data_IF_422149371086
#
_entry.id   IF_422149371086
#
_cell.length_a   1.000
_cell.length_b   1.000
_cell.length_c   1.000
_cell.angle_alpha   90.00
_cell.angle_beta   90.00
_cell.angle_gamma   90.00
#
_symmetry.space_group_name_H-M   'P 1'
#
loop_
_entity.id
_entity.type
_entity.pdbx_description
1 polymer ?
#
# COMPACT_ATOMS: atom_id res chain seq x y z
N UNK A 1 26.33 -34.02 71.20
CA UNK A 1 26.35 -35.16 70.76
C UNK A 1 24.85 -35.82 70.58
N UNK A 2 24.28 -35.17 69.20
CA UNK A 2 22.76 -36.14 68.70
C UNK A 2 23.32 -36.09 67.08
N UNK A 3 23.61 -36.81 66.49
CA UNK A 3 24.01 -37.41 64.66
C UNK A 3 22.55 -37.22 63.76
N UNK A 4 22.77 -36.81 62.53
CA UNK A 4 21.68 -36.91 62.08
C UNK A 4 21.53 -38.42 61.66
N UNK A 5 20.56 -38.70 61.33
CA UNK A 5 20.39 -40.43 61.43
C UNK A 5 20.72 -40.22 59.24
N UNK A 6 20.96 -41.54 58.81
CA UNK A 6 21.22 -41.94 57.49
C UNK A 6 20.12 -41.78 56.50
N UNK A 7 19.64 -41.33 56.05
CA UNK A 7 18.18 -41.17 54.89
C UNK A 7 18.93 -42.60 54.40
N UNK A 8 17.67 -43.73 54.22
CA UNK A 8 17.60 -44.93 53.48
C UNK A 8 17.58 -44.68 52.13
N UNK A 9 18.43 -45.50 51.37
CA UNK A 9 18.47 -45.53 49.96
C UNK A 9 17.38 -45.52 49.27
N UNK A 10 17.17 -44.44 48.07
CA UNK A 10 15.39 -45.18 47.40
C UNK A 10 15.37 -45.81 46.77
N UNK A 11 15.88 -46.57 46.42
CA UNK A 11 15.57 -48.21 45.51
C UNK A 11 14.34 -49.23 45.97
N UNK A 12 15.04 -49.66 47.21
CA UNK A 12 14.33 -50.71 48.02
C UNK A 12 12.82 -50.52 48.69
N UNK A 13 12.67 -49.84 49.46
CA UNK A 13 11.42 -49.67 50.17
C UNK A 13 10.28 -49.11 49.97
N UNK A 14 10.15 -49.29 48.56
CA UNK A 14 8.80 -48.96 47.27
C UNK A 14 7.88 -50.09 47.40
N UNK A 15 7.61 -51.14 47.76
CA UNK A 15 7.12 -52.13 47.08
C UNK A 15 5.99 -52.85 48.63
N UNK A 16 6.28 -52.05 49.50
CA UNK A 16 6.10 -52.81 50.94
C UNK A 16 4.70 -51.41 51.24
N UNK A 17 5.06 -50.12 50.50
CA UNK A 17 3.80 -48.76 51.01
C UNK A 17 2.30 -49.27 50.90
N UNK A 18 1.71 -48.57 51.97
CA UNK A 18 0.50 -49.12 52.10
C UNK A 18 -0.29 -47.65 51.27
N UNK A 19 -1.38 -47.90 50.59
CA UNK A 19 -2.42 -47.24 50.47
C UNK A 19 -2.40 -46.11 50.13
N UNK A 20 -2.74 -45.50 51.71
CA UNK A 20 -2.98 -44.54 51.92
C UNK A 20 -1.45 -43.34 52.04
N UNK A 21 -0.20 -44.09 52.67
CA UNK A 21 1.05 -43.35 52.49
C UNK A 21 1.65 -43.27 50.54
N UNK A 22 1.13 -44.30 49.67
CA UNK A 22 1.43 -43.65 48.27
C UNK A 22 0.39 -42.43 47.55
N UNK A 23 -0.89 -42.71 48.49
CA UNK A 23 -1.70 -41.35 47.94
C UNK A 23 -1.63 -40.00 48.86
N UNK A 24 -0.77 -40.18 49.41
CA UNK A 24 -0.46 -38.91 50.61
C UNK A 24 0.93 -38.24 49.67
N UNK A 25 1.82 -38.95 49.49
CA UNK A 25 3.55 -38.81 48.71
C UNK A 25 3.06 -38.42 46.97
N UNK A 26 1.60 -38.73 46.36
CA UNK A 26 0.84 -38.27 45.25
C UNK A 26 0.74 -36.91 45.38
N UNK A 27 -0.11 -36.82 46.29
CA UNK A 27 -0.22 -35.31 46.76
C UNK A 27 0.26 -34.41 47.18
N UNK A 28 1.50 -34.97 47.68
CA UNK A 28 2.73 -34.51 48.25
C UNK A 28 3.44 -33.89 47.01
N UNK A 29 3.38 -35.32 45.92
CA UNK A 29 4.12 -34.39 44.91
C UNK A 29 3.45 -33.15 44.10
N UNK A 30 2.13 -33.27 43.78
CA UNK A 30 1.24 -32.67 43.04
C UNK A 30 0.84 -31.05 43.89
N UNK A 31 1.12 -30.48 45.33
CA UNK A 31 0.79 -29.78 46.17
C UNK A 31 2.16 -29.04 45.65
N UNK A 32 3.83 -29.81 45.78
CA UNK A 32 5.26 -29.61 45.56
C UNK A 32 5.20 -28.76 44.11
N UNK A 33 4.64 -29.21 43.30
CA UNK A 33 3.87 -28.75 41.76
C UNK A 33 3.74 -27.71 41.72
N UNK A 34 2.29 -26.99 42.61
CA UNK A 34 1.91 -26.25 42.92
C UNK A 34 2.34 -24.83 43.24
N UNK A 35 3.06 -25.58 44.30
CA UNK A 35 3.74 -24.47 45.37
C UNK A 35 5.24 -24.38 44.86
N UNK A 36 6.00 -24.94 43.83
CA UNK A 36 6.81 -23.85 43.01
C UNK A 36 6.61 -22.57 42.10
N UNK A 37 7.75 -21.59 42.68
CA UNK A 37 7.21 -20.15 41.85
C UNK A 37 7.60 -20.92 40.22
N UNK A 38 7.00 -20.47 39.60
CA UNK A 38 7.00 -20.41 37.90
C UNK A 38 8.19 -19.53 38.11
N UNK A 39 9.87 -19.72 38.01
CA UNK A 39 10.88 -19.50 37.81
C UNK A 39 11.04 -20.47 36.40
N UNK A 40 10.46 -20.63 35.35
CA UNK A 40 10.97 -20.62 34.09
C UNK A 40 12.03 -19.09 33.66
N UNK A 41 13.14 -19.77 33.61
CA UNK A 41 14.64 -19.02 33.30
C UNK A 41 14.37 -17.85 32.23
N UNK A 42 13.58 -18.23 31.26
CA UNK A 42 13.09 -16.63 30.23
C UNK A 42 12.41 -16.40 31.03
N UNK A 43 11.31 -16.34 32.27
CA UNK A 43 10.94 -14.85 33.03
C UNK A 43 11.67 -13.93 34.39
N UNK A 44 12.56 -14.51 34.50
CA UNK A 44 13.13 -13.76 35.47
C UNK A 44 14.35 -11.97 34.38
N UNK A 45 14.31 -12.22 33.53
CA UNK A 45 15.19 -11.60 32.66
C UNK A 45 14.19 -10.41 32.53
N UNK A 46 14.39 -9.12 33.26
CA UNK A 46 14.23 -7.72 32.89
C UNK A 46 13.56 -7.89 31.44
N UNK A 47 12.80 -6.74 30.99
CA UNK A 47 12.11 -6.17 29.70
C UNK A 47 13.73 -5.42 29.03
N UNK A 48 14.06 -4.91 29.35
CA UNK A 48 15.30 -4.09 29.08
C UNK A 48 16.35 -5.43 28.43
N UNK A 49 17.33 -6.16 29.70
CA UNK A 49 18.30 -7.08 28.91
C UNK A 49 17.63 -7.98 27.59
N UNK A 50 15.81 -8.51 27.92
CA UNK A 50 15.05 -9.53 27.10
C UNK A 50 15.22 -8.78 25.84
N UNK A 51 15.26 -7.55 25.34
CA UNK A 51 15.29 -6.53 24.37
C UNK A 51 16.64 -6.46 23.74
N UNK A 52 17.52 -6.17 24.26
CA UNK A 52 19.34 -6.71 23.98
C UNK A 52 19.43 -8.31 23.36
N UNK A 53 19.07 -9.33 24.34
CA UNK A 53 18.99 -10.58 23.90
C UNK A 53 18.49 -10.70 22.75
N UNK A 54 17.51 -10.44 22.40
CA UNK A 54 15.83 -10.86 21.25
C UNK A 54 17.66 -9.84 19.59
N UNK A 55 17.60 -8.78 20.34
CA UNK A 55 18.20 -7.87 19.23
C UNK A 55 19.71 -8.83 18.77
N UNK A 56 20.79 -9.01 20.22
CA UNK A 56 21.46 -9.97 19.67
C UNK A 56 21.24 -10.67 18.55
N UNK A 57 20.29 -11.97 19.20
CA UNK A 57 19.80 -13.29 18.54
C UNK A 57 19.56 -13.07 17.00
N UNK A 58 18.90 -11.37 16.57
CA UNK A 58 18.29 -11.12 15.56
C UNK A 58 19.74 -10.83 14.56
N UNK A 59 20.61 -9.66 15.04
CA UNK A 59 21.95 -9.53 14.36
C UNK A 59 23.12 -10.52 14.18
N UNK A 60 22.64 -11.75 15.09
CA UNK A 60 23.67 -12.74 15.03
C UNK A 60 23.13 -13.45 13.68
N UNK A 61 21.63 -14.10 13.42
CA UNK A 61 20.90 -14.54 12.02
C UNK A 61 21.29 -13.24 11.11
N UNK A 62 21.37 -12.18 11.14
CA UNK A 62 21.06 -11.15 10.10
C UNK A 62 22.90 -11.53 9.68
N UNK A 63 24.04 -11.37 10.36
CA UNK A 63 25.13 -12.11 10.03
C UNK A 63 25.80 -12.81 9.54
N UNK A 64 25.07 -14.21 9.78
CA UNK A 64 24.63 -15.75 9.34
C UNK A 64 24.44 -15.67 7.81
N UNK A 65 23.07 -14.83 7.57
CA UNK A 65 22.06 -14.68 6.55
C UNK A 65 23.32 -14.17 5.23
N UNK A 66 23.88 -12.92 5.75
CA UNK A 66 25.16 -12.10 4.77
C UNK A 66 26.14 -12.95 4.52
N UNK A 67 26.43 -13.84 5.87
CA UNK A 67 28.00 -14.21 5.52
C UNK A 67 27.61 -15.85 4.48
N UNK A 68 26.45 -16.40 4.43
CA UNK A 68 25.57 -17.45 3.42
C UNK A 68 25.48 -16.74 1.97
N UNK A 69 25.43 -15.92 2.21
CA UNK A 69 24.87 -14.97 0.50
C UNK A 69 26.04 -14.50 0.09
N UNK A 70 27.30 -14.14 0.95
CA UNK A 70 28.32 -13.25 0.07
C UNK A 70 28.18 -12.14 -0.05
N UNK A 71 27.42 -11.38 0.71
CA UNK A 71 26.66 -9.99 0.81
C UNK A 71 27.47 -9.46 2.02
N UNK A 72 28.52 -8.30 1.39
CA UNK A 72 28.85 -7.27 2.66
C UNK A 72 28.37 -6.40 3.01
N UNK A 73 28.12 -6.20 3.91
CA UNK A 73 27.40 -5.08 4.84
C UNK A 73 28.22 -4.06 4.64
N UNK A 74 27.57 -2.88 3.87
CA UNK A 74 28.40 -1.51 4.49
C UNK A 74 27.75 -1.01 5.36
N UNK A 75 28.94 -1.19 6.41
CA UNK A 75 28.79 0.10 7.78
C UNK A 75 29.33 1.20 7.19
N UNK A 76 28.58 2.27 6.68
CA UNK A 76 28.75 3.62 6.73
C UNK A 76 28.71 4.59 7.24
N UNK A 77 30.10 4.18 8.08
CA UNK A 77 30.68 4.57 9.11
C UNK A 77 31.79 5.35 9.98
N UNK A 78 32.45 4.51 8.75
CA UNK A 78 34.04 5.23 9.37
C UNK A 78 34.78 5.75 9.05
N UNK A 79 35.03 7.03 8.49
CA UNK A 79 35.93 7.87 7.61
C UNK A 79 37.19 8.11 8.58
N UNK A 80 38.28 7.49 8.42
CA UNK A 80 39.65 7.48 7.84
C UNK A 80 41.00 7.10 7.06
N UNK A 81 41.44 7.29 6.79
CA UNK A 81 42.20 8.88 6.86
C UNK A 81 43.61 8.51 5.90
N UNK A 82 43.53 9.51 4.97
CA UNK A 82 45.22 9.39 4.19
C UNK A 82 46.02 10.13 4.72
N UNK A 83 47.01 9.73 5.33
CA UNK A 83 48.54 9.96 5.84
C UNK A 83 49.39 8.98 4.79
N UNK A 84 50.74 9.03 4.50
CA UNK A 84 51.09 10.65 4.74
C UNK A 84 51.96 10.82 2.94
N UNK A 85 52.58 12.34 3.03
CA UNK A 85 52.89 12.73 1.63
C UNK A 85 53.48 14.06 1.78
N UNK A 86 54.86 14.67 2.27
CA UNK A 86 55.65 15.77 2.46
C UNK A 86 55.78 16.81 1.18
N UNK A 87 56.89 17.57 1.12
CA UNK A 87 56.06 19.18 1.82
C UNK A 87 56.33 20.35 1.15
N UNK A 88 55.64 21.71 1.02
CA UNK A 88 55.92 22.62 0.08
C UNK A 88 55.76 24.21 1.09
N UNK A 89 56.24 24.99 0.80
CA UNK A 89 56.05 26.03 2.30
C UNK A 89 55.40 27.45 1.86
N UNK A 90 55.57 28.42 3.07
CA UNK A 90 55.35 29.75 3.09
C UNK A 90 53.83 30.33 2.95
N UNK A 91 53.33 31.27 4.03
CA UNK A 91 54.01 32.36 4.78
C UNK A 91 53.35 33.10 6.08
N UNK A 92 53.54 32.81 7.03
CA UNK A 92 53.25 34.36 7.78
C UNK A 92 52.08 34.31 8.48
N UNK A 93 51.28 35.15 9.49
CA UNK A 93 51.64 35.31 10.72
C UNK A 93 50.91 35.57 11.93
N UNK A 94 51.00 35.42 13.18
CA UNK A 94 49.89 35.76 13.90
C UNK A 94 49.52 34.90 15.13
N UNK A 95 50.92 35.06 16.39
CA UNK A 95 50.50 34.72 17.77
C UNK A 95 49.64 36.16 18.56
N UNK A 96 49.20 36.26 19.57
CA UNK A 96 48.90 35.30 20.54
C UNK A 96 47.60 35.79 21.36
N UNK A 97 47.06 35.71 22.13
CA UNK A 97 47.04 34.67 23.72
C UNK A 97 45.98 34.11 23.98
N UNK A 98 45.44 32.80 24.44
CA UNK A 98 45.62 32.36 25.93
C UNK A 98 45.13 33.37 27.13
N UNK A 99 43.91 32.93 27.39
CA UNK A 99 43.25 32.82 28.71
C UNK A 99 42.33 31.96 29.30
N UNK A 100 41.84 31.23 29.88
CA UNK A 100 41.19 30.73 30.83
C UNK A 100 39.82 30.80 30.72
N UNK A 101 38.78 29.38 31.07
CA UNK A 101 37.95 29.12 31.74
C UNK A 101 36.84 30.26 32.18
N UNK A 102 35.84 29.73 32.91
CA UNK A 102 34.14 28.64 32.02
C UNK A 102 32.58 29.66 32.24
N UNK A 103 31.95 28.40 32.33
CA UNK A 103 30.66 28.28 32.50
C UNK A 103 29.71 29.49 32.30
N UNK A 104 28.38 29.10 31.80
CA UNK A 104 27.70 28.28 32.15
C UNK A 104 26.14 28.85 31.46
N UNK A 105 25.19 27.90 31.40
CA UNK A 105 23.67 28.14 31.62
C UNK A 105 22.81 28.56 30.19
N UNK A 106 21.48 27.82 30.33
CA UNK A 106 20.31 27.99 29.27
C UNK A 106 20.30 28.44 27.91
N UNK A 107 19.57 27.32 27.25
CA UNK A 107 19.29 27.31 26.23
C UNK A 107 17.73 28.31 26.17
N UNK A 108 17.54 29.12 25.52
CA UNK A 108 15.99 29.47 25.20
C UNK A 108 15.83 29.35 24.01
N UNK A 109 14.15 29.28 23.30
CA UNK A 109 13.69 28.26 22.30
C UNK A 109 13.56 29.76 21.46
N UNK A 110 13.61 29.62 20.03
CA UNK A 110 12.83 29.73 18.88
C UNK A 110 13.04 29.05 17.42
N UNK A 111 12.27 29.05 16.86
CA UNK A 111 11.88 28.04 15.44
C UNK A 111 12.42 28.94 14.31
N UNK A 112 12.22 28.36 13.42
CA UNK A 112 12.76 27.33 12.63
C UNK A 112 13.23 28.21 11.33
N UNK A 113 14.22 27.63 10.93
CA UNK A 113 14.08 28.06 8.62
C UNK A 113 14.68 26.79 8.09
N UNK A 114 13.86 26.72 7.02
CA UNK A 114 14.24 25.82 5.72
C UNK A 114 15.23 25.41 5.00
N UNK A 115 15.46 24.25 4.54
CA UNK A 115 15.99 23.90 3.67
C UNK A 115 15.55 22.37 3.54
N UNK A 116 14.85 21.81 2.32
CA UNK A 116 15.06 21.56 0.65
C UNK A 116 16.19 20.47 0.10
N UNK A 117 15.87 19.47 -0.77
CA UNK A 117 16.11 18.69 -1.48
C UNK A 117 16.99 17.25 -0.82
N UNK A 118 16.80 16.58 -1.28
CA UNK A 118 16.92 14.95 -1.00
C UNK A 118 16.62 14.07 -1.97
N UNK A 119 15.88 14.02 -3.51
CA UNK A 119 15.31 12.88 -4.30
C UNK A 119 16.50 11.56 -4.06
N UNK A 120 15.86 10.54 -3.87
CA UNK A 120 16.18 9.28 -4.43
C UNK A 120 14.98 8.12 -4.61
N UNK A 121 14.49 7.89 -6.11
CA UNK A 121 13.87 7.14 -6.21
C UNK A 121 13.97 5.18 -6.06
N UNK A 122 12.44 4.64 -5.63
CA UNK A 122 13.00 3.22 -6.14
C UNK A 122 11.40 3.36 -6.40
N UNK A 123 11.16 2.24 -7.62
CA UNK A 123 9.93 2.00 -8.51
C UNK A 123 9.04 0.31 -8.08
N UNK A 124 8.13 0.85 -8.02
CA UNK A 124 7.30 -0.50 -8.26
C UNK A 124 6.10 -0.19 -8.24
N UNK A 125 5.46 -0.54 -9.27
CA UNK A 125 3.59 -0.90 -9.83
C UNK A 125 3.53 -1.86 -10.26
N UNK A 126 2.63 -2.78 -9.79
CA UNK A 126 2.09 -3.71 -9.99
C UNK A 126 0.40 -3.51 -9.53
N UNK A 127 -0.52 -4.24 -10.26
CA UNK A 127 -1.84 -3.45 -10.07
C UNK A 127 -3.02 -4.08 -9.48
N UNK A 128 -3.92 -3.98 -9.21
CA UNK A 128 -4.67 -4.40 -8.45
C UNK A 128 -5.45 -5.81 -8.96
N UNK A 129 -5.62 -6.98 -8.05
CA UNK A 129 -7.24 -7.23 -8.08
C UNK A 129 -8.11 -7.85 -6.68
N UNK A 130 -9.26 -7.53 -6.40
CA UNK A 130 -9.94 -7.74 -4.83
C UNK A 130 -11.08 -9.37 -5.17
N UNK A 131 -11.06 -9.41 -3.99
CA UNK A 131 -12.43 -10.59 -3.47
C UNK A 131 -13.35 -10.05 -3.28
N UNK A 132 -14.97 -10.22 -3.80
CA UNK A 132 -16.02 -10.11 -3.30
C UNK A 132 -16.15 -10.45 -2.11
N UNK A 133 -16.49 -9.96 -1.20
CA UNK A 133 -17.75 -9.25 -1.00
C UNK A 133 -19.15 -10.32 -0.54
N UNK A 134 -19.31 -10.33 0.56
CA UNK A 134 -20.61 -10.70 0.98
C UNK A 134 -21.22 -10.28 2.70
N UNK A 135 -22.34 -9.45 2.45
CA UNK A 135 -22.57 -8.31 3.49
C UNK A 135 -23.48 -9.39 4.29
N UNK A 136 -23.61 -9.27 5.23
CA UNK A 136 -25.08 -9.80 6.00
C UNK A 136 -24.74 -9.63 7.31
N UNK A 137 -25.39 -8.25 7.86
CA UNK A 137 -25.38 -8.09 9.44
C UNK A 137 -26.94 -7.96 9.92
N UNK A 138 -26.94 -7.88 11.08
CA UNK A 138 -27.19 -8.86 12.44
C UNK A 138 -29.14 -8.67 12.66
N UNK A 139 -29.99 -9.26 13.73
CA UNK A 139 -30.60 -9.02 14.43
C UNK A 139 -30.61 -10.03 15.49
N UNK A 140 -30.62 -9.72 16.74
CA UNK A 140 -31.50 -9.50 18.32
C UNK A 140 -32.02 -11.09 18.67
N UNK A 141 -31.31 -11.63 19.39
CA UNK A 141 -32.45 -11.57 20.69
C UNK A 141 -31.93 -12.01 22.29
N UNK A 142 -32.26 -11.67 23.60
CA UNK A 142 -31.70 -11.28 24.68
C UNK A 142 -31.98 -12.92 25.18
N UNK A 143 -31.35 -13.27 26.67
CA UNK A 143 -31.62 -14.94 27.01
C UNK A 143 -32.74 -14.94 27.79
N UNK A 144 -33.38 -15.42 28.31
CA UNK A 144 -34.40 -15.62 29.40
C UNK A 144 -34.26 -16.88 30.44
N UNK A 145 -34.25 -16.89 31.59
CA UNK A 145 -33.90 -17.86 33.27
C UNK A 145 -35.34 -18.68 33.17
N UNK A 146 -35.45 -19.82 33.39
CA UNK A 146 -36.20 -20.84 33.99
C UNK A 146 -35.52 -21.98 35.13
N UNK A 147 -35.86 -21.67 36.22
CA UNK A 147 -35.09 -23.41 36.67
C UNK A 147 -36.78 -24.08 37.12
N UNK A 148 -36.43 -25.42 37.79
CA UNK A 148 -37.64 -26.18 38.19
C UNK A 148 -37.63 -27.39 37.84
N UNK A 149 -37.85 -28.81 38.92
CA UNK A 149 -37.85 -29.98 38.53
C UNK A 149 -39.67 -30.08 39.16
N UNK A 150 -40.15 -31.70 39.50
CA UNK A 150 -40.50 -32.56 38.30
C UNK A 150 -42.12 -33.02 38.73
N UNK A 151 -42.38 -34.38 38.64
CA UNK A 151 -42.55 -35.15 37.21
C UNK A 151 -44.05 -35.52 37.11
N UNK A 152 -44.47 -35.94 36.20
CA UNK A 152 -45.51 -36.58 35.74
C UNK A 152 -45.46 -38.10 34.65
N UNK A 153 -46.75 -38.60 34.87
CA UNK A 153 -46.01 -40.40 33.79
C UNK A 153 -45.95 -40.62 32.25
N UNK A 154 -45.57 -41.07 31.81
CA UNK A 154 -45.29 -41.36 30.40
C UNK A 154 -46.24 -42.22 29.60
N UNK A 155 -47.29 -42.00 28.71
CA UNK A 155 -48.38 -42.80 28.33
C UNK A 155 -47.87 -43.82 27.22
N UNK A 156 -48.78 -44.39 26.69
CA UNK A 156 -49.21 -45.64 25.76
C UNK A 156 -48.74 -45.11 24.76
N UNK A 157 -48.31 -45.95 23.75
CA UNK A 157 -48.69 -46.64 22.77
C UNK A 157 -47.76 -46.65 20.93
N UNK A 158 -46.87 -48.08 21.22
CA UNK A 158 -46.93 -48.66 19.32
C UNK A 158 -46.68 -47.86 18.27
N UNK A 159 -45.67 -48.44 17.80
CA UNK A 159 -46.05 -49.20 16.50
C UNK A 159 -45.99 -50.80 16.39
N UNK A 160 -46.58 -51.84 15.79
CA UNK A 160 -46.45 -52.73 14.88
C UNK A 160 -46.46 -52.09 13.12
N UNK A 161 -45.48 -52.96 12.72
CA UNK A 161 -46.08 -52.57 11.49
C UNK A 161 -45.08 -53.59 10.50
N UNK A 162 -45.85 -54.54 10.09
CA UNK A 162 -45.74 -55.69 8.27
C UNK A 162 -45.28 -56.94 9.11
N UNK A 163 -45.57 -57.93 7.64
CA UNK A 163 -45.21 -57.60 6.36
C UNK A 163 -46.47 -58.36 5.80
N UNK A 164 -46.82 -58.28 4.03
CA UNK A 164 -47.30 -58.83 3.50
C UNK A 164 -47.28 -60.52 3.42
N UNK A 165 -48.26 -61.11 2.95
CA UNK A 165 -49.51 -60.70 1.79
C UNK A 165 -48.86 -61.17 0.90
N UNK A 166 -48.76 -62.36 0.31
CA UNK A 166 -48.95 -62.77 -0.73
C UNK A 166 -50.28 -63.50 -1.84
N UNK A 167 -50.59 -62.90 -2.55
CA UNK A 167 -51.95 -63.74 -3.25
C UNK A 167 -51.66 -64.98 -3.93
N UNK A 168 -52.79 -65.54 -3.87
CA UNK A 168 -53.18 -66.45 -4.97
C UNK A 168 -55.04 -66.30 -4.80
N UNK A 169 -55.50 -65.90 -6.02
CA UNK A 169 -56.92 -65.84 -6.32
C UNK A 169 -56.90 -66.30 -7.28
N UNK A 170 -58.06 -67.73 -7.20
CA UNK A 170 -58.39 -68.75 -8.67
C UNK A 170 -59.99 -69.33 -7.66
N UNK A 171 -60.69 -69.25 -8.33
CA UNK A 171 -61.47 -68.96 -9.39
C UNK A 171 -62.47 -68.90 -9.75
N UNK A 172 -63.53 -68.61 -10.37
CA UNK A 172 -65.12 -68.65 -10.71
C UNK A 172 -65.49 -70.09 -11.39
N UNK A 173 -65.97 -71.16 -11.04
CA UNK A 173 -66.32 -72.05 -11.79
C UNK A 173 -67.55 -72.47 -11.36
N UNK A 174 -68.68 -72.01 -11.92
CA UNK A 174 -70.08 -72.08 -12.06
C UNK A 174 -70.26 -73.99 -12.45
N UNK A 175 -71.63 -74.73 -12.85
CA UNK A 175 -71.67 -76.30 -12.48
C UNK A 175 -71.70 -76.33 -13.89
N UNK A 176 -71.32 -77.98 -13.75
CA UNK A 176 -71.79 -78.72 -14.95
C UNK A 176 -71.55 -80.12 -15.09
N UNK A 177 -72.51 -81.23 -14.46
CA UNK A 177 -72.61 -82.85 -15.15
C UNK A 177 -71.68 -83.35 -15.67
N UNK A 178 -71.64 -84.52 -14.45
CA UNK A 178 -70.93 -85.66 -15.11
C UNK A 178 -70.06 -86.18 -16.43
N UNK A 179 -68.76 -86.65 -16.04
CA UNK A 179 -68.50 -87.84 -16.99
C UNK A 179 -67.87 -88.96 -16.36
N UNK A 180 -67.84 -90.35 -16.50
CA UNK A 180 -67.64 -91.54 -15.94
C UNK A 180 -66.43 -92.22 -17.62
N UNK A 181 -65.78 -92.94 -16.74
CA UNK A 181 -64.93 -94.01 -17.65
C UNK A 181 -63.43 -92.98 -18.22
N UNK A 182 -62.28 -93.12 -18.10
CA UNK A 182 -61.27 -94.19 -18.13
C UNK A 182 -59.77 -94.16 -17.70
N UNK A 183 -60.05 -94.48 -15.92
CA UNK A 183 -59.53 -96.26 -15.63
C UNK A 183 -58.04 -96.23 -16.44
N UNK A 184 -57.19 -96.21 -15.33
CA UNK A 184 -56.11 -96.95 -15.10
C UNK A 184 -54.96 -96.09 -14.07
N UNK A 185 -55.54 -95.87 -12.49
CA UNK A 185 -54.70 -97.09 -11.66
C UNK A 185 -55.43 -97.07 -10.20
N UNK A 186 -56.83 -96.87 -10.25
CA UNK A 186 -57.64 -96.22 -9.26
C UNK A 186 -57.24 -97.53 -7.75
N UNK A 187 -56.84 -98.32 -7.86
CA UNK A 187 -56.84 -99.50 -6.24
C UNK A 187 -55.75 -99.16 -5.70
N UNK A 188 -54.50 -98.47 -6.61
CA UNK A 188 -52.85 -98.07 -5.72
C UNK A 188 -53.42 -96.53 -5.36
N UNK A 189 -54.20 -95.65 -6.16
CA UNK A 189 -54.68 -93.77 -5.84
C UNK A 189 -55.46 -94.06 -4.88
N UNK A 190 -56.64 -94.65 -4.63
CA UNK A 190 -57.56 -94.95 -3.59
C UNK A 190 -57.08 -95.18 -1.93
N UNK A 191 -56.45 -96.47 -2.26
CA UNK A 191 -55.33 -96.55 -1.01
C UNK A 191 -54.70 -95.90 -0.25
N UNK A 192 -53.73 -95.23 -1.34
CA UNK A 192 -53.01 -93.55 -0.83
C UNK A 192 -53.10 -92.47 -0.51
N UNK A 193 -54.71 -92.56 -1.07
CA UNK A 193 -55.37 -91.22 -1.24
C UNK A 193 -56.39 -91.10 0.39
N UNK A 194 -56.44 -92.35 0.86
CA UNK A 194 -56.97 -92.90 2.71
C UNK A 194 -55.59 -92.43 3.25
N UNK A 195 -54.50 -92.71 3.10
CA UNK A 195 -53.63 -92.87 3.97
C UNK A 195 -52.72 -91.74 3.70
N UNK A 196 -52.79 -90.75 3.14
CA UNK A 196 -52.37 -89.49 2.91
C UNK A 196 -53.37 -88.64 3.44
N UNK A 197 -54.28 -88.52 3.61
CA UNK A 197 -55.43 -88.03 4.17
C UNK A 197 -55.41 -88.13 5.67
N UNK A 198 -55.19 -89.29 5.91
CA UNK A 198 -54.86 -89.68 7.55
C UNK A 198 -53.81 -88.80 7.84
N UNK A 199 -52.80 -89.24 7.32
CA UNK A 199 -51.34 -88.58 7.88
C UNK A 199 -51.18 -87.06 7.31
N UNK A 200 -52.37 -86.28 7.03
CA UNK A 200 -52.48 -85.21 6.84
C UNK A 200 -53.67 -84.47 7.76
N UNK A 201 -54.11 -84.91 8.66
CA UNK A 201 -54.78 -85.33 9.94
C UNK A 201 -53.88 -85.47 11.14
N UNK A 202 -53.07 -86.43 11.00
CA UNK A 202 -52.17 -86.48 11.85
C UNK A 202 -50.99 -85.36 11.97
N UNK A 203 -50.66 -84.44 10.67
CA UNK A 203 -49.67 -83.68 10.43
C UNK A 203 -50.97 -82.36 11.37
N UNK A 204 -51.73 -82.14 10.85
CA UNK A 204 -52.70 -80.89 11.70
C UNK A 204 -53.04 -81.08 12.90
N UNK A 205 -52.88 -82.07 13.38
CA UNK A 205 -53.28 -82.19 14.78
C UNK A 205 -51.77 -82.39 15.78
N UNK A 206 -51.01 -82.81 15.16
CA UNK A 206 -49.48 -82.28 15.44
C UNK A 206 -49.17 -80.65 15.54
N UNK A 207 -49.53 -80.43 14.60
CA UNK A 207 -49.29 -78.89 14.20
C UNK A 207 -50.60 -77.70 15.36
N UNK A 208 -51.12 -78.68 15.51
CA UNK A 208 -51.89 -77.65 16.36
C UNK A 208 -51.56 -78.34 18.55
N UNK A 209 -51.11 -79.86 18.53
CA UNK A 209 -50.57 -79.84 19.78
C UNK A 209 -49.20 -78.82 20.19
N UNK A 210 -48.53 -78.23 18.73
CA UNK A 210 -47.21 -78.05 18.94
C UNK A 210 -47.65 -76.43 19.23
N UNK A 211 -48.68 -75.53 18.68
CA UNK A 211 -49.37 -74.49 18.54
C UNK A 211 -49.45 -74.40 20.22
N UNK A 212 -50.02 -75.00 20.61
CA UNK A 212 -50.91 -74.92 21.99
C UNK A 212 -49.88 -75.17 23.00
N UNK A 213 -48.67 -75.79 22.59
CA UNK A 213 -47.20 -76.31 23.72
C UNK A 213 -46.39 -75.05 23.16
N UNK A 214 -46.19 -74.21 22.22
CA UNK A 214 -46.03 -72.85 22.08
C UNK A 214 -46.66 -71.65 22.71
N UNK A 215 -47.25 -71.82 22.86
CA UNK A 215 -48.42 -70.65 23.32
C UNK A 215 -48.69 -71.13 25.25
N UNK A 216 -48.48 -72.04 25.85
CA UNK A 216 -48.05 -72.92 27.16
C UNK A 216 -46.66 -72.51 27.81
N UNK A 217 -45.58 -72.29 26.63
CA UNK A 217 -44.23 -71.81 26.81
C UNK A 217 -44.12 -70.88 27.17
N UNK A 218 -45.10 -69.55 26.18
CA UNK A 218 -45.03 -68.03 26.39
C UNK A 218 -45.78 -67.79 27.87
N UNK A 219 -46.74 -68.33 27.94
CA UNK A 219 -47.32 -68.60 29.42
C UNK A 219 -46.44 -68.46 30.77
N UNK A 220 -45.55 -69.78 30.71
CA UNK A 220 -44.76 -70.01 31.79
C UNK A 220 -43.43 -68.89 31.67
N UNK A 221 -42.88 -68.53 30.35
CA UNK A 221 -41.78 -67.31 30.05
C UNK A 221 -42.68 -66.09 31.10
N UNK A 222 -43.24 -65.72 30.55
CA UNK A 222 -43.98 -64.59 31.18
C UNK A 222 -44.13 -64.74 32.68
N UNK A 223 -45.22 -65.85 33.34
CA UNK A 223 -45.22 -66.24 34.87
C UNK A 223 -43.60 -66.18 35.06
N UNK A 224 -42.96 -67.02 34.98
CA UNK A 224 -41.13 -67.11 35.24
C UNK A 224 -40.67 -65.56 35.58
N UNK A 225 -40.88 -65.08 34.76
CA UNK A 225 -40.44 -63.45 34.39
C UNK A 225 -41.73 -62.32 35.71
N UNK A 226 -42.56 -62.87 35.41
CA UNK A 226 -43.54 -61.69 36.93
C UNK A 226 -43.29 -62.83 37.66
N UNK A 227 -42.90 -63.90 38.26
CA UNK A 227 -42.12 -64.34 39.60
C UNK A 227 -40.77 -63.74 39.92
N UNK A 228 -39.98 -63.35 38.89
CA UNK A 228 -38.53 -63.37 39.35
C UNK A 228 -38.69 -61.53 39.77
N UNK A 229 -39.16 -61.09 38.87
CA UNK A 229 -39.92 -59.14 39.20
C UNK A 229 -40.55 -59.35 40.62
N UNK A 230 -41.45 -60.37 40.94
CA UNK A 230 -41.65 -59.99 42.27
C UNK A 230 -40.99 -60.19 43.02
N UNK A 231 -40.38 -61.42 43.40
CA UNK A 231 -39.05 -61.61 44.38
C UNK A 231 -37.86 -60.90 44.60
N UNK A 232 -37.70 -60.07 42.99
CA UNK A 232 -36.51 -58.93 42.93
C UNK A 232 -37.32 -57.53 43.71
N UNK A 233 -39.08 -57.02 43.98
CA UNK A 233 -39.43 -56.40 44.22
C UNK A 233 -39.31 -56.59 45.58
N UNK A 234 -39.69 -57.76 46.04
CA UNK A 234 -40.27 -58.35 47.99
C UNK A 234 -38.30 -58.08 48.98
N UNK A 235 -37.55 -58.46 48.43
CA UNK A 235 -35.90 -58.73 48.49
C UNK A 235 -35.70 -57.31 48.91
N UNK A 236 -36.26 -56.44 47.98
CA UNK A 236 -35.94 -54.94 47.90
C UNK A 236 -36.24 -54.11 48.49
N UNK A 237 -38.18 -54.28 49.22
CA UNK A 237 -38.57 -54.21 50.12
C UNK A 237 -37.80 -54.15 51.41
N UNK A 238 -37.95 -55.60 51.65
CA UNK A 238 -36.87 -56.02 52.94
C UNK A 238 -36.32 -55.46 53.13
N UNK A 239 -34.89 -55.12 52.76
CA UNK A 239 -33.63 -54.37 52.72
C UNK A 239 -33.93 -53.23 52.90
N UNK A 240 -35.05 -52.52 52.34
CA UNK A 240 -35.13 -51.00 52.14
C UNK A 240 -35.90 -50.82 53.93
N UNK A 241 -36.52 -51.71 54.27
CA UNK A 241 -37.42 -51.90 55.54
C UNK A 241 -36.47 -51.69 56.55
N UNK A 242 -35.19 -52.62 56.45
CA UNK A 242 -34.35 -53.08 57.54
C UNK A 242 -33.27 -51.90 57.66
N UNK A 243 -32.77 -51.36 56.11
CA UNK A 243 -32.01 -49.91 56.12
C UNK A 243 -33.14 -48.81 57.03
N UNK A 244 -34.26 -48.55 57.19
CA UNK A 244 -35.38 -48.06 57.54
C UNK A 244 -35.01 -47.99 59.12
N UNK A 245 -35.78 -49.27 59.68
CA UNK A 245 -35.40 -49.28 61.02
C UNK A 245 -33.72 -49.61 61.66
N UNK A 246 -32.90 -49.58 60.78
CA UNK A 246 -31.49 -49.43 61.40
C UNK A 246 -31.27 -47.34 61.40
N UNK A 247 -31.92 -46.94 60.57
CA UNK A 247 -31.81 -45.70 60.61
C UNK A 247 -32.73 -45.12 61.73
N UNK A 248 -34.19 -45.92 62.30
CA UNK A 248 -35.13 -45.54 63.23
C UNK A 248 -34.41 -45.76 64.55
N UNK A 249 -33.77 -46.87 64.62
CA UNK A 249 -32.66 -47.46 66.08
C UNK A 249 -31.74 -45.97 66.44
N UNK A 250 -31.10 -45.84 65.00
CA UNK A 250 -29.69 -44.73 65.43
C UNK A 250 -30.57 -43.13 65.64
N UNK A 251 -31.66 -42.77 64.98
CA UNK A 251 -32.53 -41.69 65.97
C UNK A 251 -33.18 -41.67 67.02
N UNK A 252 -33.71 -43.21 67.56
CA UNK A 252 -34.08 -43.44 68.74
C UNK A 252 -33.30 -43.36 69.41
N UNK A 253 -32.06 -43.99 69.28
CA UNK A 253 -30.60 -43.80 70.20
C UNK A 253 -30.33 -42.47 70.62
N UNK A 254 -29.89 -41.63 69.13
CA UNK A 254 -29.58 -40.25 69.13
C UNK A 254 -30.56 -39.21 69.78
N UNK A 255 -31.89 -39.79 69.88
CA UNK A 255 -33.16 -39.13 71.00
C UNK A 255 -32.78 -39.30 72.19
N UNK A 256 -32.79 -40.94 72.77
CA UNK A 256 -32.43 -41.42 73.62
C UNK A 256 -31.58 -40.87 74.69
N UNK A 257 -30.28 -40.66 73.98
CA UNK A 257 -28.76 -40.16 74.33
C UNK A 257 -28.91 -38.19 74.81
N UNK A 258 -29.83 -37.83 73.76
CA UNK A 258 -29.81 -36.14 74.13
C UNK A 258 -30.57 -36.62 75.30
N UNK A 259 -32.23 -36.59 75.72
CA UNK A 259 -33.08 -36.78 76.75
C UNK A 259 -32.01 -37.19 77.68
N UNK A 260 -31.55 -38.22 77.51
CA UNK A 260 -30.52 -38.85 78.99
C UNK A 260 -29.24 -38.04 79.65
N UNK A 261 -28.54 -37.35 78.56
CA UNK A 261 -26.98 -37.07 78.83
C UNK A 261 -27.33 -35.33 78.65
N UNK A 262 -28.16 -34.57 78.59
CA UNK A 262 -28.05 -33.20 78.52
C UNK A 262 -29.05 -32.92 79.57
N UNK A 263 -29.21 -32.13 80.57
CA UNK A 263 -29.21 -31.30 80.84
C UNK A 263 -30.07 -29.92 80.60
N UNK A 264 -31.43 -29.65 81.28
CA UNK A 264 -32.05 -28.54 80.30
C UNK A 264 -31.35 -27.57 79.96
N UNK A 265 -30.17 -26.88 80.50
CA UNK A 265 -29.49 -26.30 80.93
C UNK A 265 -28.48 -26.03 79.51
N UNK A 266 -27.87 -27.29 79.70
CA UNK A 266 -26.62 -27.46 78.43
C UNK A 266 -27.64 -27.79 77.06
N UNK A 267 -28.61 -28.27 76.90
CA UNK A 267 -29.38 -28.11 75.51
C UNK A 267 -29.73 -26.87 75.20
N UNK A 268 -30.22 -25.80 76.48
CA UNK A 268 -30.52 -24.25 75.74
C UNK A 268 -28.88 -23.50 75.42
N UNK A 269 -27.34 -24.12 76.11
CA UNK A 269 -26.27 -23.52 75.95
C UNK A 269 -25.77 -24.11 74.28
N UNK A 270 -26.20 -25.34 73.74
CA UNK A 270 -25.68 -25.79 72.73
C UNK A 270 -26.31 -25.27 71.74
N UNK A 271 -27.93 -25.09 71.84
CA UNK A 271 -28.78 -24.39 71.02
C UNK A 271 -28.18 -22.45 70.61
N UNK A 272 -28.19 -21.88 71.86
CA UNK A 272 -27.70 -20.63 71.49
C UNK A 272 -26.40 -20.69 70.97
N UNK A 273 -25.17 -21.50 71.15
CA UNK A 273 -24.06 -21.27 70.21
C UNK A 273 -24.02 -21.81 68.93
N UNK A 274 -25.04 -22.31 68.44
CA UNK A 274 -25.80 -23.20 67.27
C UNK A 274 -26.53 -21.92 66.58
N UNK A 275 -26.89 -20.79 67.25
CA UNK A 275 -27.60 -20.04 67.08
C UNK A 275 -26.88 -18.54 66.57
N UNK A 276 -25.66 -18.29 67.17
CA UNK A 276 -24.73 -17.44 67.18
C UNK A 276 -23.68 -17.72 66.12
N UNK A 277 -23.64 -19.03 65.94
CA UNK A 277 -22.79 -19.58 65.01
C UNK A 277 -23.81 -19.24 63.57
N UNK A 278 -24.83 -19.83 62.98
CA UNK A 278 -25.97 -19.18 61.94
C UNK A 278 -25.59 -18.02 61.92
N UNK A 279 -25.87 -16.90 63.20
CA UNK A 279 -25.74 -15.42 62.64
C UNK A 279 -24.34 -14.83 62.25
N UNK A 280 -23.37 -15.78 62.90
CA UNK A 280 -21.80 -15.23 62.44
C UNK A 280 -21.53 -15.78 60.90
N UNK A 281 -22.06 -16.73 60.57
CA UNK A 281 -22.07 -17.16 59.40
C UNK A 281 -23.35 -16.10 58.23
N UNK A 282 -24.32 -15.77 58.55
CA UNK A 282 -25.18 -15.46 57.67
C UNK A 282 -24.50 -13.82 57.45
N UNK A 283 -24.09 -13.22 58.98
CA UNK A 283 -23.21 -11.68 59.05
C UNK A 283 -21.87 -12.03 57.91
N UNK A 284 -21.44 -12.57 57.83
CA UNK A 284 -19.97 -12.89 56.77
C UNK A 284 -20.53 -12.78 55.51
N UNK A 285 -21.42 -13.45 54.92
CA UNK A 285 -22.20 -13.92 53.89
C UNK A 285 -22.73 -12.55 53.35
N UNK A 286 -23.70 -11.71 54.25
CA UNK A 286 -23.96 -10.24 54.20
C UNK A 286 -22.70 -9.01 53.87
N UNK A 287 -21.45 -9.44 54.71
CA UNK A 287 -20.70 -9.00 55.00
C UNK A 287 -19.81 -9.01 53.08
N UNK A 288 -19.81 -9.98 52.73
CA UNK A 288 -18.56 -10.37 51.62
C UNK A 288 -19.71 -10.13 50.54
N UNK A 289 -20.84 -10.08 50.62
CA UNK A 289 -21.55 -9.48 49.56
C UNK A 289 -21.60 -8.40 49.13
N UNK A 290 -21.76 -7.44 50.49
CA UNK A 290 -21.50 -6.31 49.89
C UNK A 290 -20.57 -5.41 49.81
N UNK A 291 -18.96 -6.42 50.05
CA UNK A 291 -17.70 -5.99 49.47
C UNK A 291 -18.16 -6.06 47.81
N UNK A 292 -18.63 -7.31 47.38
CA UNK A 292 -18.65 -7.88 45.57
C UNK A 292 -19.57 -6.56 45.12
N UNK A 293 -20.16 -6.08 45.81
CA UNK A 293 -21.32 -5.40 45.11
C UNK A 293 -20.38 -3.80 45.11
N UNK A 294 -19.90 -3.67 46.10
CA UNK A 294 -18.79 -2.52 46.21
C UNK A 294 -17.75 -2.51 45.31
N UNK A 295 -17.07 -3.54 44.94
CA UNK A 295 -15.90 -3.86 44.19
C UNK A 295 -16.82 -3.97 42.45
N UNK A 296 -17.95 -4.57 42.29
CA UNK A 296 -18.65 -4.15 41.23
C UNK A 296 -18.82 -3.00 40.94
N UNK A 297 -19.65 -1.98 41.92
CA UNK A 297 -19.54 -0.61 41.59
C UNK A 297 -18.25 -0.16 41.17
N UNK A 298 -17.55 -0.23 41.71
CA UNK A 298 -15.84 0.25 41.78
C UNK A 298 -15.60 -0.19 39.50
N UNK A 299 -15.98 -1.38 39.52
CA UNK A 299 -15.64 -1.70 38.27
C UNK A 299 -15.59 -1.44 37.12
N UNK A 300 -17.60 -1.08 37.65
CA UNK A 300 -18.36 -0.69 36.65
C UNK A 300 -17.98 1.11 36.56
N UNK A 301 -17.80 2.00 37.90
CA UNK A 301 -17.07 3.33 37.15
C UNK A 301 -15.50 3.59 36.29
N UNK A 302 -14.89 1.99 36.41
CA UNK A 302 -13.30 2.46 35.82
C UNK A 302 -14.02 1.96 34.95
N UNK A 303 -14.89 1.21 34.54
CA UNK A 303 -14.94 0.84 33.03
C UNK A 303 -15.84 1.93 31.95
N UNK A 304 -16.98 2.45 32.78
CA UNK A 304 -17.16 3.91 32.30
C UNK A 304 -15.95 5.06 31.80
N UNK A 305 -15.18 5.21 32.83
CA UNK A 305 -13.89 5.71 32.82
C UNK A 305 -13.33 5.77 31.77
N UNK A 306 -13.11 4.53 31.40
CA UNK A 306 -12.53 3.85 30.45
C UNK A 306 -12.89 4.10 28.59
N UNK A 307 -14.29 3.84 29.07
CA UNK A 307 -15.23 4.02 27.52
C UNK A 307 -15.06 5.60 27.27
N UNK A 308 -15.10 6.38 28.62
CA UNK A 308 -14.97 7.88 27.53
C UNK A 308 -13.87 8.18 27.67
N UNK A 309 -12.58 7.94 27.91
CA UNK A 309 -11.04 7.95 27.24
C UNK A 309 -10.73 6.94 25.97
N UNK A 310 -11.98 6.46 25.90
CA UNK A 310 -11.50 5.25 24.55
C UNK A 310 -12.39 6.63 23.07
N UNK A 311 -13.88 6.67 23.71
CA UNK A 311 -14.23 7.87 22.73
C UNK A 311 -13.66 9.02 22.15
N UNK A 312 -12.85 9.53 23.43
CA UNK A 312 -12.06 10.80 23.18
C UNK A 312 -10.78 10.43 22.38
N UNK A 313 -10.49 9.25 22.08
CA UNK A 313 -9.29 8.66 21.57
C UNK A 313 -9.92 8.61 20.24
N UNK A 314 -10.94 8.12 20.29
CA UNK A 314 -11.70 7.88 18.61
C UNK A 314 -11.73 9.48 18.12
N UNK A 315 -12.74 10.04 18.77
CA UNK A 315 -13.03 11.23 18.28
C UNK A 315 -11.50 11.62 17.68
N UNK A 316 -10.63 11.64 18.60
CA UNK A 316 -8.74 12.25 17.81
C UNK A 316 -8.36 11.21 16.77
N UNK A 317 -8.42 10.37 16.38
CA UNK A 317 -7.93 9.75 15.78
C UNK A 317 -8.73 9.63 14.24
N UNK A 318 -10.04 10.24 14.57
CA UNK A 318 -10.82 10.62 13.23
C UNK A 318 -10.48 12.24 12.99
N UNK A 319 -10.32 13.05 13.75
CA UNK A 319 -9.75 14.43 13.59
C UNK A 319 -8.40 14.49 13.04
N UNK A 320 -7.57 13.10 13.11
CA UNK A 320 -6.11 13.00 12.41
C UNK A 320 -6.31 12.53 11.35
N UNK A 321 -7.19 11.99 11.10
CA UNK A 321 -7.64 11.17 9.53
C UNK A 321 -7.73 12.59 8.79
N UNK A 322 -8.78 13.34 9.37
CA UNK A 322 -9.14 14.46 8.37
C UNK A 322 -8.36 15.06 7.88
N UNK A 323 -7.45 15.80 9.21
CA UNK A 323 -6.01 16.46 8.65
C UNK A 323 -5.15 15.71 7.75
N UNK A 324 -4.83 14.55 7.78
CA UNK A 324 -4.40 14.13 6.98
C UNK A 324 -4.77 14.04 5.16
N UNK A 325 -5.99 13.48 5.54
CA UNK A 325 -6.86 13.73 4.25
C UNK A 325 -6.81 15.15 3.78
N UNK A 326 -7.18 16.01 4.22
CA UNK A 326 -6.83 17.75 3.29
C UNK A 326 -5.43 17.71 3.13
N UNK A 327 -4.40 17.34 4.20
CA UNK A 327 -3.10 18.01 3.52
C UNK A 327 -2.64 16.84 2.12
N UNK A 328 -3.40 15.61 2.23
CA UNK A 328 -3.00 14.78 1.12
C UNK A 328 -3.93 15.49 -0.54
N UNK A 329 -5.06 16.45 -0.02
CA UNK A 329 -5.44 17.05 -1.09
C UNK A 329 -4.58 18.42 -1.34
N UNK A 330 -4.14 18.52 -0.45
CA UNK A 330 -3.20 19.84 -0.49
C UNK A 330 -1.74 19.47 -1.33
N UNK A 331 -1.68 18.34 -1.10
CA UNK A 331 -0.30 17.76 -1.86
C UNK A 331 -0.67 18.28 -3.47
N UNK A 332 -1.99 17.32 -3.79
CA UNK A 332 -2.23 16.81 -5.09
C UNK A 332 -2.60 17.97 -6.03
N UNK A 333 -3.20 19.07 -5.13
CA UNK A 333 -3.08 20.42 -5.95
C UNK A 333 -1.90 21.12 -6.06
N UNK A 334 -0.78 21.07 -4.98
CA UNK A 334 0.54 21.72 -5.45
C UNK A 334 1.02 20.81 -6.50
N UNK A 335 1.04 19.41 -6.47
CA UNK A 335 1.37 18.48 -7.34
C UNK A 335 0.70 18.92 -8.55
N UNK A 336 -0.41 19.80 -9.22
CA UNK A 336 -1.50 19.89 -9.87
C UNK A 336 -0.29 21.55 -10.42
N UNK A 337 -0.45 22.28 -9.76
CA UNK A 337 -0.14 23.87 -9.82
C UNK A 337 1.85 23.65 -10.14
N UNK A 338 2.33 22.50 -9.57
CA UNK A 338 3.69 22.67 -10.57
C UNK A 338 3.70 21.76 -11.79
N UNK A 339 3.12 21.41 -12.21
CA UNK A 339 3.17 20.56 -13.50
C UNK A 339 2.61 21.56 -14.39
N UNK A 340 2.11 22.07 -14.35
CA UNK A 340 0.87 23.60 -14.91
C UNK A 340 2.06 25.08 -14.96
N UNK A 341 2.57 24.92 -13.80
CA UNK A 341 4.13 25.75 -14.09
C UNK A 341 5.40 25.39 -15.22
N UNK A 342 5.50 24.03 -14.95
CA UNK A 342 6.27 23.34 -15.84
C UNK A 342 5.62 23.28 -17.33
N UNK A 343 4.50 23.10 -17.81
CA UNK A 343 4.25 23.28 -18.58
C UNK A 343 4.20 24.72 -19.45
N UNK A 344 3.83 25.81 -18.48
CA UNK A 344 3.97 27.41 -18.75
C UNK A 344 5.79 27.37 -19.12
N UNK A 345 6.65 27.01 -18.19
CA UNK A 345 7.80 27.00 -18.78
C UNK A 345 8.24 26.40 -19.75
N UNK A 346 7.89 24.97 -20.33
CA UNK A 346 8.59 24.83 -21.79
C UNK A 346 8.00 25.77 -22.96
N UNK A 347 6.81 26.23 -22.76
CA UNK A 347 5.86 27.08 -24.13
C UNK A 347 6.76 28.22 -23.66
N UNK A 348 7.38 28.75 -22.32
CA UNK A 348 8.05 29.97 -22.92
C UNK A 348 9.34 29.78 -23.55
N UNK A 349 9.97 28.54 -22.95
CA UNK A 349 11.06 28.21 -23.35
C UNK A 349 11.23 28.10 -25.13
N UNK A 350 10.29 27.36 -25.68
CA UNK A 350 9.93 27.32 -27.22
C UNK A 350 9.54 28.80 -27.20
N UNK A 351 9.09 29.86 -26.76
CA UNK A 351 8.94 30.85 -27.32
C UNK A 351 10.17 32.04 -27.36
N UNK A 352 11.02 31.60 -26.55
CA UNK A 352 12.18 32.13 -26.33
C UNK A 352 13.19 31.33 -27.66
N UNK A 353 13.18 30.09 -27.77
CA UNK A 353 14.01 29.58 -28.94
C UNK A 353 13.57 30.39 -30.17
N UNK A 354 12.15 30.28 -30.52
CA UNK A 354 11.95 30.92 -31.37
C UNK A 354 11.68 32.28 -31.68
N UNK A 355 12.26 33.45 -30.38
CA UNK A 355 12.79 34.73 -30.68
C UNK A 355 14.39 34.60 -31.17
N UNK A 356 15.32 33.59 -30.49
CA UNK A 356 16.65 33.55 -30.74
C UNK A 356 16.84 33.33 -32.33
N UNK A 357 15.78 32.27 -32.67
CA UNK A 357 16.00 31.99 -34.30
C UNK A 357 15.96 32.88 -35.18
N UNK A 358 14.60 33.70 -34.81
CA UNK A 358 14.42 35.14 -35.55
C UNK A 358 15.15 36.18 -35.41
N UNK A 359 15.81 36.39 -34.30
CA UNK A 359 17.09 37.39 -34.44
C UNK A 359 18.73 36.85 -34.58
N UNK A 360 18.82 35.80 -34.95
CA UNK A 360 19.61 35.25 -35.50
C UNK A 360 19.31 35.47 -37.23
N UNK A 361 18.38 35.18 -37.54
CA UNK A 361 17.87 35.29 -39.17
C UNK A 361 17.80 37.04 -39.42
N UNK A 362 17.69 37.92 -38.58
CA UNK A 362 17.58 39.47 -38.77
C UNK A 362 19.38 39.68 -38.64
N UNK A 363 19.94 39.34 -37.89
CA UNK A 363 21.35 39.52 -38.00
C UNK A 363 22.16 39.05 -38.92
N UNK A 364 21.57 38.27 -39.31
CA UNK A 364 22.42 37.66 -41.11
C UNK A 364 21.87 38.76 -41.88
N UNK A 365 20.59 38.80 -41.82
CA UNK A 365 20.12 39.93 -42.85
C UNK A 365 20.76 41.65 -42.64
N UNK A 366 20.94 41.38 -41.81
CA UNK A 366 21.67 43.08 -41.28
C UNK A 366 23.26 43.11 -41.78
N UNK A 367 24.02 41.52 -41.32
CA UNK A 367 24.90 41.11 -42.24
C UNK A 367 25.26 41.53 -43.55
N UNK A 368 24.50 40.70 -44.25
CA UNK A 368 24.12 40.99 -45.42
C UNK A 368 24.19 42.50 -46.20
N UNK A 369 22.94 43.24 -46.07
CA UNK A 369 23.16 44.86 -46.20
C UNK A 369 23.67 45.63 -45.45
N UNK A 370 25.00 45.36 -44.89
CA UNK A 370 26.18 46.01 -43.94
C UNK A 370 27.14 45.90 -44.91
N UNK A 371 27.63 44.64 -45.84
CA UNK A 371 28.23 44.12 -46.42
C UNK A 371 27.86 44.56 -48.03
N UNK A 372 27.01 44.58 -48.64
CA UNK A 372 26.39 45.63 -49.70
C UNK A 372 26.89 47.60 -49.20
N UNK A 373 26.24 47.62 -48.24
CA UNK A 373 26.21 49.15 -47.88
C UNK A 373 27.78 49.70 -48.34
N UNK A 374 28.45 48.19 -47.57
CA UNK A 374 30.13 48.66 -47.53
C UNK A 374 30.71 48.57 -49.10
N UNK A 375 30.09 47.22 -50.10
CA UNK A 375 30.35 47.61 -51.34
C UNK A 375 30.25 48.41 -52.26
N UNK A 376 28.78 49.09 -51.97
CA UNK A 376 28.64 50.55 -52.94
C UNK A 376 29.27 51.49 -52.75
N UNK A 377 29.45 51.75 -50.93
CA UNK A 377 30.73 52.57 -50.75
C UNK A 377 32.18 52.80 -51.48
N UNK A 378 32.75 51.53 -51.80
CA UNK A 378 33.71 51.38 -52.08
C UNK A 378 33.78 51.73 -53.87
N UNK A 379 32.71 51.18 -54.34
CA UNK A 379 32.05 51.44 -55.89
C UNK A 379 31.97 53.46 -55.96
N UNK A 380 31.17 53.88 -54.95
CA UNK A 380 31.03 55.25 -54.73
C UNK A 380 32.81 55.92 -54.87
N UNK A 381 33.08 55.62 -53.76
CA UNK A 381 34.76 55.83 -53.39
C UNK A 381 35.56 55.96 -55.19
N UNK A 382 35.34 54.87 -55.91
CA UNK A 382 35.95 54.62 -56.75
C UNK A 382 35.92 55.69 -57.98
N UNK A 383 34.47 55.71 -58.42
CA UNK A 383 33.45 56.90 -58.90
C UNK A 383 33.87 58.01 -58.54
N UNK A 384 34.13 58.31 -57.31
CA UNK A 384 34.42 60.04 -56.75
C UNK A 384 36.00 60.07 -57.47
N UNK A 385 36.93 59.50 -57.12
CA UNK A 385 38.35 59.05 -57.89
C UNK A 385 38.31 59.18 -59.23
N UNK A 386 37.82 58.47 -60.04
CA UNK A 386 37.74 58.78 -60.92
C UNK A 386 37.04 60.04 -61.66
N UNK A 387 36.12 60.73 -60.92
CA UNK A 387 35.93 61.68 -61.60
C UNK A 387 36.67 62.96 -61.36
N UNK A 388 37.24 62.84 -60.13
CA UNK A 388 37.84 64.29 -59.64
C UNK A 388 39.24 64.06 -60.58
N UNK A 389 39.76 62.84 -60.95
CA UNK A 389 40.77 62.32 -62.23
C UNK A 389 40.22 63.57 -63.12
N UNK A 390 39.15 63.02 -63.73
CA UNK A 390 38.73 63.66 -65.06
C UNK A 390 38.13 65.22 -64.86
N UNK A 391 37.72 65.16 -64.07
CA UNK A 391 37.79 67.11 -63.56
C UNK A 391 39.29 67.42 -63.61
N UNK A 392 40.64 67.03 -63.05
CA UNK A 392 41.61 67.88 -62.95
C UNK A 392 42.17 67.46 -64.73
N UNK A 393 41.81 66.50 -65.22
CA UNK A 393 42.46 66.10 -66.79
C UNK A 393 41.09 67.18 -67.94
N UNK A 394 40.23 67.95 -67.62
CA UNK A 394 39.31 68.39 -68.16
C UNK A 394 39.82 70.06 -67.71
N UNK A 395 40.25 70.11 -66.11
CA UNK A 395 41.12 71.65 -65.96
C UNK A 395 42.08 71.68 -66.79
N UNK A 396 42.96 71.26 -66.80
CA UNK A 396 44.00 70.73 -67.26
C UNK A 396 44.31 70.99 -69.20
N UNK A 397 43.38 70.58 -69.70
CA UNK A 397 42.89 70.70 -70.74
C UNK A 397 42.32 72.04 -71.21
N UNK A 398 41.58 72.51 -70.29
CA UNK A 398 41.06 73.90 -70.29
C UNK A 398 41.82 75.02 -70.53
N UNK A 399 42.87 74.94 -69.37
CA UNK A 399 44.50 75.85 -69.37
C UNK A 399 45.36 75.53 -70.47
N UNK A 400 44.70 74.33 -71.03
CA UNK A 400 46.26 74.18 -72.37
C UNK A 400 45.30 75.41 -73.45
N UNK A 401 43.93 75.35 -73.72
CA UNK A 401 43.26 75.91 -74.76
C UNK A 401 42.97 77.03 -74.13
N UNK A 402 43.07 77.77 -73.17
CA UNK A 402 43.77 79.15 -72.96
C UNK A 402 44.96 79.81 -73.23
N UNK A 403 46.04 78.75 -72.54
CA UNK A 403 47.27 79.02 -73.40
C UNK A 403 46.93 79.20 -75.03
N UNK A 404 46.92 77.87 -75.26
CA UNK A 404 46.70 78.41 -76.90
C UNK A 404 46.00 79.49 -77.79
N UNK A 405 45.17 79.70 -76.78
CA UNK A 405 44.12 80.62 -77.50
C UNK A 405 44.72 81.98 -77.04
N UNK A 406 45.11 82.34 -75.90
CA UNK A 406 46.32 83.59 -75.91
C UNK A 406 47.73 83.79 -76.45
N UNK A 407 48.13 82.39 -76.99
CA UNK A 407 49.40 82.44 -77.75
C UNK A 407 48.56 82.32 -79.58
N UNK A 408 47.65 82.27 -79.92
CA UNK A 408 46.77 82.63 -80.87
C UNK A 408 46.38 84.21 -81.20
N UNK A 409 46.23 84.67 -79.98
CA UNK A 409 45.92 86.22 -79.95
C UNK A 409 47.23 87.13 -79.93
N UNK A 410 48.25 86.49 -79.48
CA UNK A 410 49.87 86.90 -79.32
C UNK A 410 50.84 87.01 -80.85
N UNK A 411 49.81 85.69 -81.59
CA UNK A 411 50.34 85.70 -82.70
C UNK A 411 48.91 86.57 -83.76
N UNK A 412 47.80 87.14 -83.67
CA UNK A 412 47.10 87.72 -83.84
C UNK A 412 47.42 88.94 -84.11
N UNK A 413 47.76 89.47 -82.95
CA UNK A 413 48.28 90.66 -82.65
C UNK A 413 49.89 91.47 -83.64
N UNK A 414 50.68 90.36 -83.01
CA UNK A 414 51.77 90.42 -84.64
C UNK A 414 51.51 90.57 -85.50
N UNK A 415 50.96 89.92 -86.37
CA UNK A 415 50.11 89.55 -87.82
C UNK A 415 49.25 90.88 -88.16
N UNK A 416 48.90 91.57 -87.09
CA UNK A 416 48.23 92.74 -87.35
C UNK A 416 49.36 93.99 -87.39
N UNK A 417 50.32 93.96 -86.22
CA UNK A 417 51.67 94.37 -86.41
C UNK A 417 52.22 94.31 -88.03
N UNK A 418 52.16 93.25 -88.13
CA UNK A 418 53.45 93.27 -89.65
C UNK A 418 52.26 93.53 -90.42
N UNK A 419 50.88 93.80 -90.74
CA UNK A 419 49.89 94.08 -91.62
C UNK A 419 50.25 95.74 -91.25
N UNK A 420 50.68 96.33 -90.80
CA UNK A 420 50.86 97.53 -90.27
C UNK A 420 51.93 98.29 -90.65
N UNK A 421 52.77 97.14 -90.58
CA UNK A 421 54.42 97.63 -90.85
C UNK A 421 54.52 97.61 -92.54
N UNK A 422 53.56 96.57 -92.91
CA UNK A 422 53.62 96.25 -94.26
C UNK A 422 52.65 97.11 -95.00
N UNK A 423 51.67 98.05 -94.64
CA UNK A 423 50.83 99.18 -95.26
C UNK A 423 51.78 100.08 -94.79
N UNK A 424 52.58 100.62 -94.14
CA UNK A 424 53.51 101.63 -94.01
C UNK A 424 54.80 101.50 -95.23
N UNK A 425 55.22 100.78 -94.99
CA UNK A 425 56.24 100.06 -96.14
C UNK A 425 55.35 100.16 -97.87
N UNK A 426 53.84 99.31 -97.48
CA UNK A 426 53.46 100.22 -98.94
C UNK A 426 53.25 101.50 -99.18
N UNK A 427 52.82 102.23 -97.98
CA UNK A 427 52.88 103.45 -97.72
C UNK A 427 54.32 104.46 -98.22
N UNK A 428 55.30 103.80 -98.00
CA UNK A 428 56.67 104.11 -98.65
C UNK A 428 57.25 103.82 -99.84
N UNK A 429 56.75 102.60 -100.58
CA UNK A 429 56.51 102.37 -101.52
C UNK A 429 56.26 103.40 -102.72
N UNK A 430 54.91 103.63 -102.06
CA UNK A 430 53.97 104.84 -103.07
C UNK A 430 54.36 106.03 -102.96
N UNK A 431 55.00 106.61 -101.84
CA UNK A 431 56.28 107.67 -102.27
C UNK A 431 57.69 107.72 -102.57
N UNK A 432 57.93 106.74 -102.91
CA UNK A 432 58.92 106.58 -103.82
C UNK A 432 58.78 106.00 -105.36
N UNK A 433 57.64 105.35 -105.87
CA UNK A 433 57.01 105.57 -106.71
C UNK A 433 56.41 107.09 -107.43
N UNK A 434 55.84 107.71 -106.26
CA UNK A 434 56.24 109.54 -107.00
C UNK A 434 56.96 110.56 -107.31
N UNK A 435 57.95 110.14 -107.18
CA UNK A 435 59.28 111.07 -107.45
C UNK A 435 60.32 111.02 -108.64
N UNK A 436 59.73 109.46 -109.70
CA UNK A 436 60.68 109.37 -110.89
C UNK A 436 59.45 109.19 -112.13
N UNK A 437 59.00 110.22 -112.88
CA UNK A 437 58.50 110.71 -113.88
C UNK A 437 57.27 110.87 -114.48
N UNK A 438 57.45 111.63 -115.84
CA UNK A 438 56.11 112.35 -116.14
C UNK A 438 55.67 111.92 -117.74
N UNK A 439 54.87 110.94 -118.34
CA UNK A 439 54.55 110.80 -119.58
C UNK A 439 55.21 109.37 -119.53
N UNK A 440 54.17 108.57 -119.95
CA UNK A 440 53.41 107.81 -120.71
C UNK A 440 53.40 107.87 -122.68
N UNK A 441 53.16 107.32 -123.68
CA UNK A 441 51.63 106.35 -122.89
C UNK A 441 51.94 105.00 -122.96
N UNK A 442 50.78 104.26 -123.45
CA UNK A 442 49.45 103.47 -123.86
C UNK A 442 48.67 102.69 -123.38
N UNK A 443 47.84 102.71 -122.86
CA UNK A 443 46.11 102.34 -123.88
C UNK A 443 46.03 100.72 -123.65
N UNK A 444 45.16 99.93 -122.95
CA UNK A 444 43.54 99.75 -122.49
C UNK A 444 43.24 98.91 -123.72
N UNK A 445 42.52 97.90 -123.34
CA UNK A 445 41.28 97.92 -122.38
C UNK A 445 40.74 96.55 -121.85
N UNK A 446 39.68 96.59 -121.18
CA UNK A 446 38.59 95.50 -120.29
C UNK A 446 38.71 94.41 -120.59
N UNK A 447 37.66 93.33 -119.75
CA UNK A 447 36.91 93.79 -118.72
C UNK A 447 36.03 92.13 -118.13
N UNK A 448 35.59 92.47 -117.12
CA UNK A 448 33.94 91.66 -116.75
C UNK A 448 34.99 90.36 -115.77
N UNK A 449 34.55 90.07 -114.41
CA UNK A 449 33.34 90.13 -113.88
C UNK A 449 32.99 89.11 -113.19
N UNK A 450 31.91 89.30 -112.34
CA UNK A 450 31.34 88.32 -111.33
C UNK A 450 31.96 87.20 -110.48
N UNK A 451 31.86 87.29 -109.24
CA UNK A 451 30.57 87.42 -107.94
C UNK A 451 29.29 86.59 -108.18
N UNK A 452 29.51 85.93 -107.27
CA UNK A 452 28.35 84.88 -107.07
C UNK A 452 28.31 84.07 -105.67
N UNK A 453 28.34 84.19 -104.09
CA UNK A 453 27.33 84.37 -103.29
C UNK A 453 26.63 83.11 -103.24
N UNK A 454 26.67 82.95 -101.75
CA UNK A 454 25.67 81.93 -100.56
C UNK A 454 25.17 81.16 -100.95
N UNK A 455 25.43 80.23 -99.41
CA UNK A 455 23.71 79.44 -98.77
C UNK A 455 24.52 77.81 -98.41
N UNK A 456 24.28 77.36 -97.91
CA UNK A 456 23.38 77.68 -96.68
C UNK A 456 23.81 76.01 -95.72
N UNK A 457 23.22 75.68 -94.36
CA UNK A 457 22.47 74.63 -93.53
C UNK A 457 23.71 73.42 -93.00
N UNK A 458 23.30 72.81 -91.98
CA UNK A 458 23.63 72.34 -91.05
C UNK A 458 23.25 70.68 -91.58
N UNK A 459 23.87 69.38 -90.73
CA UNK A 459 23.40 68.44 -90.38
C UNK A 459 24.57 67.90 -89.35
N UNK A 460 24.53 67.45 -88.22
CA UNK A 460 23.80 65.89 -87.69
C UNK A 460 25.15 65.05 -87.79
N UNK A 461 25.27 63.73 -86.71
CA UNK A 461 25.32 63.72 -85.83
C UNK A 461 25.97 62.52 -85.17
N UNK A 462 25.46 62.10 -84.19
CA UNK A 462 26.71 61.04 -83.07
C UNK A 462 27.52 59.99 -83.32
N UNK A 463 28.49 59.77 -83.28
CA UNK A 463 29.47 58.01 -82.65
C UNK A 463 30.89 58.67 -81.67
N UNK A 464 31.21 58.06 -80.70
CA UNK A 464 30.42 56.61 -79.84
C UNK A 464 30.85 56.94 -78.45
#
# INVERSE_FOLDING_TARGET
>A
MISPDPRPASGLARWAESYKTKYERWQETRESRRCRPNVTTCRQVGKVLRTQQREHLQRARQQQFFRRRNLKVEEKGEAQSPQAGEPGPSRRQGQATDLKEPLSWAKRISSPRQQVSGTSSEVFATQHQPPSGSWRDPADHLPSQAGGLPPQDPPIKKPLKHHHGTQTKAEETQPTIKHDASQQTNYGVAVLDKEIIQLSEYLKEALQRELVLKQKMVILQDLLSALIRASDSSWKGQLNEDKLKGKLRSLENQLYTCTQKYTPWGMNKVLLEMEDQKNSYEQKAKESLQKVLEEKMSAEQQLQSTQRSLALAEQKCEEWKSQYEALKEDWRTLGTQHRELESQLHVLQSKLQGADSRDLQMNQALRLLENERQELQTKTERLQRDRDLCSSDTQHLQDQLKRSEEEKLALVTKVQQLQSLLQNQSLQLQEQEKLLTKKAPHVETTSHGTVTSLSVLKSAALAS
#
